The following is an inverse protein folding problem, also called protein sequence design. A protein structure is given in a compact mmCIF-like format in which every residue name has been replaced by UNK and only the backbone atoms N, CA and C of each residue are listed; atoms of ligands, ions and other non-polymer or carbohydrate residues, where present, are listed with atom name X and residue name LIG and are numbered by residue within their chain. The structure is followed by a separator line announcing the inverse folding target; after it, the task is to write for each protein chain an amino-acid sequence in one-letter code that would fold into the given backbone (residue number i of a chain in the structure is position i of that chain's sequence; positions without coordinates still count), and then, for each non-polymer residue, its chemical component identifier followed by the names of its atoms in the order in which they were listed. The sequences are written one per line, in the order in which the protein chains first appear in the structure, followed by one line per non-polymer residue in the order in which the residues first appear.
data_IF_907403096737
#
_entry.id   IF_907403096737
#
_cell.length_a   1.000
_cell.length_b   1.000
_cell.length_c   1.000
_cell.angle_alpha   90.00
_cell.angle_beta   90.00
_cell.angle_gamma   90.00
#
_symmetry.space_group_name_H-M   'P 1'
#
loop_
_entity.id
_entity.type
_entity.pdbx_description
1 polymer ?
#
# COMPACT_ATOMS: atom_id res chain seq x y z
N UNK A 1 37.03 86.61 28.18
CA UNK A 1 35.28 86.17 28.98
C UNK A 1 34.80 86.97 27.61
N UNK A 2 33.59 86.08 27.47
CA UNK A 2 32.37 86.43 26.81
C UNK A 2 32.52 85.63 25.64
N UNK A 3 31.65 84.59 25.05
CA UNK A 3 30.34 84.55 24.68
C UNK A 3 30.56 84.31 22.77
N UNK A 4 30.13 83.70 22.12
CA UNK A 4 28.90 82.97 21.15
C UNK A 4 29.69 83.33 19.45
N UNK A 5 29.72 81.82 19.24
CA UNK A 5 28.25 81.54 18.03
C UNK A 5 28.07 80.60 16.79
N UNK A 6 27.21 79.53 17.81
CA UNK A 6 26.81 78.76 16.41
C UNK A 6 27.26 78.28 15.35
N UNK A 7 26.60 77.09 14.67
CA UNK A 7 26.32 76.39 13.32
C UNK A 7 27.54 75.11 12.93
N UNK A 8 27.27 73.64 12.56
CA UNK A 8 26.05 73.61 12.04
C UNK A 8 25.75 71.94 12.22
N UNK A 9 24.86 71.93 11.69
CA UNK A 9 23.87 70.20 11.63
C UNK A 9 24.96 69.14 10.96
N UNK A 10 24.68 67.65 11.10
CA UNK A 10 23.95 66.65 10.87
C UNK A 10 23.49 65.71 11.12
N UNK A 11 22.25 65.62 10.92
CA UNK A 11 21.32 64.58 12.02
C UNK A 11 21.72 63.47 10.15
N UNK A 12 22.60 62.35 11.11
CA UNK A 12 22.35 61.28 10.37
C UNK A 12 21.10 60.58 10.40
N UNK A 13 20.24 60.27 9.59
CA UNK A 13 19.32 58.92 10.47
C UNK A 13 19.49 57.55 9.98
N UNK A 14 19.86 57.11 10.49
CA UNK A 14 20.27 55.91 10.57
C UNK A 14 19.22 54.71 10.53
N UNK A 15 18.58 54.70 9.19
CA UNK A 15 17.60 53.57 8.79
C UNK A 15 17.84 52.07 9.12
N UNK A 16 17.55 51.69 10.37
CA UNK A 16 17.72 50.06 10.72
C UNK A 16 16.38 49.38 10.18
N UNK A 17 17.27 48.40 9.06
CA UNK A 17 16.25 47.62 8.14
C UNK A 17 16.62 46.55 8.91
N UNK A 18 15.63 45.95 9.56
CA UNK A 18 15.49 44.83 10.10
C UNK A 18 15.10 44.11 9.30
N UNK A 19 15.67 43.41 8.32
CA UNK A 19 15.85 42.26 7.42
C UNK A 19 15.11 40.83 8.66
N UNK A 20 13.92 40.84 8.75
CA UNK A 20 13.48 39.48 8.96
C UNK A 20 13.58 38.60 8.28
N UNK A 21 14.15 37.86 8.53
CA UNK A 21 14.50 36.15 7.65
C UNK A 21 13.36 35.40 8.03
N UNK A 22 12.47 34.67 7.72
CA UNK A 22 11.51 34.31 8.27
C UNK A 22 12.02 33.03 7.52
N UNK A 23 11.97 31.58 9.07
CA UNK A 23 12.58 30.41 8.54
C UNK A 23 11.28 29.91 7.65
N UNK A 24 12.14 29.72 6.36
CA UNK A 24 11.55 28.63 5.32
C UNK A 24 11.64 27.75 5.44
N UNK A 25 10.84 27.39 6.25
CA UNK A 25 10.36 25.67 6.58
C UNK A 25 10.61 25.02 5.73
N UNK A 26 11.44 24.12 5.09
CA UNK A 26 11.03 23.36 3.97
C UNK A 26 10.74 22.05 4.47
N UNK A 27 9.08 22.63 3.80
CA UNK A 27 8.21 21.33 3.43
C UNK A 27 8.72 20.55 2.81
N UNK A 28 9.82 19.57 3.35
CA UNK A 28 10.59 18.10 2.76
C UNK A 28 8.79 17.47 2.39
N UNK A 29 8.60 17.74 1.01
CA UNK A 29 7.33 17.12 0.45
C UNK A 29 7.96 15.39 0.60
N UNK A 30 7.35 15.08 1.73
CA UNK A 30 7.89 13.47 2.31
C UNK A 30 7.08 12.46 1.00
N UNK A 31 7.61 12.49 0.17
CA UNK A 31 7.39 11.35 -1.18
C UNK A 31 6.18 10.44 -0.28
N UNK A 32 4.93 10.73 -0.09
CA UNK A 32 4.48 8.93 0.16
C UNK A 32 5.07 7.57 -0.46
N UNK A 33 6.18 6.89 -0.03
CA UNK A 33 6.54 5.92 -0.34
C UNK A 33 5.54 5.13 -0.56
N UNK A 34 4.99 4.71 -1.82
CA UNK A 34 3.68 3.96 -2.37
C UNK A 34 4.15 2.58 -1.89
N UNK A 35 3.17 2.61 -1.16
CA UNK A 35 3.17 0.64 -1.03
C UNK A 35 3.01 0.26 -2.27
N UNK A 36 3.79 -0.34 -2.75
CA UNK A 36 3.77 -1.49 -3.71
C UNK A 36 2.70 -2.63 -3.75
N UNK A 37 2.65 -3.54 -2.44
CA UNK A 37 1.75 -4.58 -2.31
C UNK A 37 0.35 -3.74 -1.88
N UNK A 38 0.21 -2.71 -2.12
CA UNK A 38 -1.13 -2.48 -2.37
C UNK A 38 -1.54 -2.69 -3.71
N UNK A 39 -2.73 -3.26 -4.02
CA UNK A 39 -3.78 -3.71 -5.06
C UNK A 39 -4.19 -4.95 -5.24
N UNK A 40 -5.10 -5.23 -6.24
CA UNK A 40 -5.49 -7.07 -6.40
C UNK A 40 -4.22 -7.76 -7.27
N UNK A 41 -4.31 -8.90 -6.62
CA UNK A 41 -3.45 -9.60 -7.22
C UNK A 41 -3.67 -11.16 -7.32
N UNK A 42 -3.66 -11.92 -8.32
CA UNK A 42 -3.80 -13.28 -8.78
C UNK A 42 -2.82 -14.57 -8.34
N UNK A 43 -2.65 -15.20 -8.02
CA UNK A 43 -1.50 -16.33 -7.33
C UNK A 43 -0.80 -16.97 -8.86
N UNK A 44 0.08 -17.11 -8.98
CA UNK A 44 0.69 -17.51 -10.46
C UNK A 44 1.67 -18.61 -9.92
N UNK A 45 2.00 -18.70 -8.73
CA UNK A 45 3.03 -19.92 -8.01
C UNK A 45 2.46 -20.34 -6.91
N UNK A 46 2.70 -21.36 -6.08
CA UNK A 46 2.72 -22.67 -6.92
C UNK A 46 1.18 -22.83 -7.91
N UNK A 47 1.49 -23.57 -9.21
CA UNK A 47 0.76 -23.18 -10.10
C UNK A 47 -0.30 -24.59 -9.71
N UNK A 48 -1.21 -23.93 -8.89
CA UNK A 48 -2.60 -24.31 -8.38
C UNK A 48 -3.34 -25.23 -9.70
N UNK A 49 -3.57 -26.18 -10.07
CA UNK A 49 -4.09 -26.66 -11.49
C UNK A 49 -5.26 -26.01 -11.86
N UNK A 50 -5.13 -25.02 -12.80
CA UNK A 50 -6.20 -24.23 -13.31
C UNK A 50 -7.19 -24.87 -14.23
N UNK A 51 -7.53 -26.12 -13.38
CA UNK A 51 -9.13 -26.86 -14.70
C UNK A 51 -9.69 -25.52 -14.77
N UNK A 52 -9.74 -24.69 -15.06
CA UNK A 52 -10.67 -23.22 -15.42
C UNK A 52 -11.52 -22.70 -14.00
N UNK A 53 -11.36 -23.46 -13.36
CA UNK A 53 -12.69 -23.25 -11.99
C UNK A 53 -12.12 -22.72 -10.44
N UNK A 54 -10.80 -22.58 -10.62
CA UNK A 54 -10.10 -22.61 -9.09
C UNK A 54 -9.30 -21.21 -9.51
N UNK A 55 -9.64 -20.20 -8.83
CA UNK A 55 -8.94 -18.56 -8.74
C UNK A 55 -8.51 -18.43 -6.92
N UNK A 56 -7.57 -18.34 -6.28
CA UNK A 56 -7.07 -17.69 -5.72
C UNK A 56 -6.39 -16.08 -6.30
N UNK A 57 -7.11 -15.36 -5.29
CA UNK A 57 -7.34 -13.79 -5.36
C UNK A 57 -6.70 -13.01 -4.09
N UNK A 58 -5.77 -12.16 -4.05
CA UNK A 58 -5.27 -11.55 -2.57
C UNK A 58 -5.54 -9.90 -3.01
N UNK A 59 -6.49 -9.34 -2.01
CA UNK A 59 -6.55 -7.82 -2.02
C UNK A 59 -6.29 -7.19 -1.29
N UNK A 60 -5.47 -6.44 -1.13
CA UNK A 60 -4.40 -5.89 -0.03
C UNK A 60 -4.71 -4.09 -0.73
N UNK A 61 -5.10 -3.10 0.98
CA UNK A 61 -5.14 -2.15 1.21
C UNK A 61 -3.89 -0.94 2.17
N UNK A 62 -4.11 -0.26 2.54
CA UNK A 62 -3.51 0.42 3.33
C UNK A 62 -4.09 -0.42 4.60
N UNK A 63 -3.54 -0.74 5.30
CA UNK A 63 -3.27 -1.86 6.55
C UNK A 63 -3.98 -3.25 6.76
N UNK A 64 -4.80 -3.44 5.32
CA UNK A 64 -5.72 -4.84 5.35
C UNK A 64 -5.64 -5.63 4.72
N UNK A 65 -5.75 -6.67 4.48
CA UNK A 65 -5.51 -7.79 3.38
C UNK A 65 -7.06 -8.77 3.83
N UNK A 66 -7.07 -9.37 2.21
CA UNK A 66 -8.08 -10.44 2.02
C UNK A 66 -7.67 -11.52 1.34
N UNK A 67 -7.53 -12.65 1.38
CA UNK A 67 -7.32 -13.55 -0.21
C UNK A 67 -7.94 -14.65 0.20
N UNK A 68 -8.77 -14.77 -1.12
CA UNK A 68 -9.75 -15.93 -1.13
C UNK A 68 -9.21 -17.07 -2.52
N UNK A 69 -9.35 -18.17 -2.24
CA UNK A 69 -9.59 -19.31 -3.14
C UNK A 69 -11.18 -19.99 -3.59
N UNK A 70 -11.11 -19.87 -4.66
CA UNK A 70 -12.59 -20.02 -5.23
C UNK A 70 -12.60 -21.33 -5.92
N UNK A 71 -13.53 -22.03 -5.85
CA UNK A 71 -13.99 -23.26 -6.72
C UNK A 71 -14.96 -22.96 -7.46
N UNK A 72 -15.63 -23.26 -8.69
CA UNK A 72 -16.69 -23.28 -9.48
C UNK A 72 -17.56 -21.58 -8.58
N UNK A 73 -16.56 -21.07 -9.04
CA UNK A 73 -16.85 -19.56 -8.57
C UNK A 73 -17.54 -19.54 -7.23
N UNK A 74 -17.21 -20.26 -6.33
CA UNK A 74 -17.59 -20.47 -4.66
C UNK A 74 -16.26 -20.17 -3.87
N UNK A 75 -16.31 -19.65 -2.68
CA UNK A 75 -15.22 -19.35 -2.07
C UNK A 75 -15.44 -20.20 -1.11
N UNK A 76 -14.40 -21.04 -1.16
CA UNK A 76 -13.92 -22.58 -0.49
C UNK A 76 -12.67 -22.28 0.90
N UNK A 77 -11.92 -21.59 0.32
CA UNK A 77 -11.21 -20.75 1.61
C UNK A 77 -10.89 -19.25 1.59
N UNK A 78 -10.81 -18.55 2.30
CA UNK A 78 -10.62 -17.48 2.32
C UNK A 78 -10.03 -17.15 3.89
N UNK A 79 -8.93 -16.20 4.07
CA UNK A 79 -8.58 -15.25 5.37
C UNK A 79 -8.67 -14.03 5.25
N UNK A 80 -8.72 -12.99 6.11
CA UNK A 80 -8.20 -11.37 5.92
C UNK A 80 -7.89 -11.01 7.39
N UNK A 81 -7.35 -9.97 7.47
CA UNK A 81 -7.36 -8.72 8.69
C UNK A 81 -6.36 -7.86 7.97
N UNK A 82 -5.29 -8.00 8.78
CA UNK A 82 -4.63 -6.45 8.96
C UNK A 82 -3.10 -6.67 8.49
N UNK A 83 -2.10 -6.11 7.56
CA UNK A 83 -1.20 -6.40 7.42
C UNK A 83 -0.19 -4.73 7.36
N UNK A 84 1.09 -4.98 7.58
CA UNK A 84 2.01 -3.85 7.24
C UNK A 84 3.22 -3.90 6.51
N UNK A 85 3.72 -2.96 5.66
CA UNK A 85 4.76 -3.23 4.27
C UNK A 85 6.18 -2.33 5.31
N UNK A 86 7.14 -2.79 5.61
CA UNK A 86 8.14 -1.98 5.98
C UNK A 86 9.27 -1.69 5.16
N UNK A 87 9.48 -1.93 3.04
CA UNK A 87 10.27 -1.48 2.06
C UNK A 87 10.44 -3.01 1.97
N UNK A 88 10.89 -4.10 2.96
CA UNK A 88 11.31 -5.38 2.87
C UNK A 88 10.12 -6.12 3.17
N UNK A 89 9.67 -6.25 4.31
CA UNK A 89 8.91 -7.42 5.05
C UNK A 89 7.34 -7.04 4.36
N UNK A 90 6.93 -7.74 4.36
CA UNK A 90 5.06 -7.73 4.72
C UNK A 90 4.95 -8.81 5.35
N UNK A 91 3.75 -8.26 6.20
CA UNK A 91 3.15 -9.21 7.23
C UNK A 91 1.66 -9.11 7.36
N UNK A 92 0.96 -9.85 7.33
CA UNK A 92 -0.27 -10.58 8.04
C UNK A 92 -0.66 -10.88 8.92
N UNK A 93 -1.39 -10.48 9.58
CA UNK A 93 -2.25 -10.72 11.12
C UNK A 93 -3.61 -11.23 10.80
N UNK A 94 -3.97 -12.42 10.85
CA UNK A 94 -5.57 -12.90 10.40
C UNK A 94 -6.39 -12.82 11.53
N UNK A 95 -7.52 -12.21 11.07
CA UNK A 95 -8.79 -11.80 12.37
C UNK A 95 -9.79 -12.40 11.74
N UNK A 96 -10.13 -12.96 10.35
CA UNK A 96 -11.33 -13.22 10.17
C UNK A 96 -10.73 -14.20 9.23
N UNK A 97 -11.96 -15.45 8.80
CA UNK A 97 -12.06 -16.01 7.87
C UNK A 97 -13.36 -17.27 7.71
N UNK A 98 -13.14 -17.70 6.62
CA UNK A 98 -14.46 -18.61 6.55
C UNK A 98 -14.32 -20.08 7.87
N UNK A 99 -15.65 -20.84 7.80
CA UNK A 99 -15.78 -21.45 9.06
C UNK A 99 -14.28 -22.97 9.02
N UNK A 100 -13.90 -23.47 7.48
CA UNK A 100 -13.20 -24.32 7.68
C UNK A 100 -11.55 -23.93 7.25
N UNK A 101 -11.44 -22.87 7.68
CA UNK A 101 -10.20 -22.24 8.70
C UNK A 101 -9.74 -21.17 9.49
N UNK A 102 -11.26 -21.69 10.70
CA UNK A 102 -11.04 -21.29 11.88
C UNK A 102 -9.85 -21.46 12.96
N UNK A 103 -9.21 -22.36 12.62
CA UNK A 103 -7.92 -22.65 13.13
C UNK A 103 -6.82 -21.78 13.14
N UNK A 104 -6.94 -21.18 11.75
CA UNK A 104 -5.83 -20.10 11.57
C UNK A 104 -6.19 -18.72 11.94
N UNK A 105 -7.33 -18.37 12.42
CA UNK A 105 -7.30 -17.17 12.91
C UNK A 105 -6.44 -16.72 14.43
N UNK A 106 -5.69 -15.50 14.46
CA UNK A 106 -4.94 -15.66 15.31
C UNK A 106 -3.64 -15.71 14.46
N UNK A 107 -3.44 -16.63 13.79
CA UNK A 107 -2.23 -16.67 12.94
C UNK A 107 -1.67 -15.39 12.41
N UNK A 108 0.03 -15.73 12.48
CA UNK A 108 0.57 -14.54 11.33
C UNK A 108 1.33 -14.93 10.69
N UNK A 109 1.98 -14.63 9.61
CA UNK A 109 2.21 -14.19 8.58
C UNK A 109 3.65 -13.15 8.14
N UNK A 110 4.92 -14.09 7.75
CA UNK A 110 5.66 -13.02 7.56
C UNK A 110 6.31 -12.90 6.19
N UNK A 111 6.68 -12.27 5.12
CA UNK A 111 7.32 -12.65 4.01
C UNK A 111 8.07 -11.33 3.79
N UNK A 112 9.34 -12.14 3.18
CA UNK A 112 10.30 -11.00 2.60
C UNK A 112 9.40 -11.24 0.98
N UNK A 113 9.10 -9.83 0.48
CA UNK A 113 8.90 -9.52 -1.15
C UNK A 113 9.44 -8.55 -1.84
N UNK A 114 9.68 -8.91 -3.31
CA UNK A 114 10.32 -8.78 -3.95
C UNK A 114 9.38 -8.28 -5.68
N UNK A 115 9.51 -7.43 -5.92
CA UNK A 115 8.63 -6.48 -6.72
C UNK A 115 9.49 -6.57 -8.92
N UNK A 116 8.88 -7.48 -9.40
CA UNK A 116 9.42 -7.36 -10.78
C UNK A 116 8.63 -7.73 -11.94
N UNK A 117 8.11 -6.70 -12.76
CA UNK A 117 7.47 -7.21 -14.12
C UNK A 117 6.04 -7.11 -13.35
N UNK A 118 5.63 -6.35 -12.70
CA UNK A 118 4.07 -6.67 -11.98
C UNK A 118 3.87 -7.46 -11.23
N UNK A 119 4.90 -8.52 -10.41
CA UNK A 119 4.56 -9.51 -9.80
C UNK A 119 5.25 -8.93 -8.56
N UNK A 120 4.49 -9.80 -7.49
CA UNK A 120 5.14 -9.99 -6.16
C UNK A 120 5.20 -11.52 -5.67
N UNK A 121 6.59 -11.28 -5.42
CA UNK A 121 7.21 -12.84 -5.35
C UNK A 121 6.96 -12.73 -3.47
N UNK A 122 6.59 -13.77 -2.51
CA UNK A 122 6.69 -13.90 -1.30
C UNK A 122 7.06 -14.83 -0.90
N UNK A 123 8.32 -14.99 -0.01
CA UNK A 123 9.02 -15.57 0.43
C UNK A 123 8.93 -15.62 2.05
N UNK A 124 8.18 -16.33 2.60
CA UNK A 124 8.17 -16.43 4.31
C UNK A 124 7.97 -17.65 4.95
N UNK A 125 6.61 -17.12 6.11
CA UNK A 125 6.10 -18.48 7.12
C UNK A 125 4.96 -18.26 7.23
N UNK A 126 4.16 -18.31 7.43
CA UNK A 126 2.75 -18.89 8.43
C UNK A 126 3.12 -19.97 9.72
N UNK A 127 3.47 -19.36 10.53
CA UNK A 127 3.72 -19.91 11.80
C UNK A 127 5.01 -21.00 11.46
N UNK A 128 4.95 -22.54 11.27
CA UNK A 128 5.74 -22.70 11.14
C UNK A 128 6.14 -23.68 9.55
N UNK A 129 4.91 -23.58 8.89
CA UNK A 129 4.75 -23.67 7.40
C UNK A 129 5.24 -22.68 6.56
N UNK A 130 6.62 -23.03 5.55
CA UNK A 130 7.06 -22.21 4.73
C UNK A 130 6.40 -21.83 3.06
N UNK A 131 6.40 -20.30 3.20
CA UNK A 131 5.60 -19.75 2.14
C UNK A 131 6.39 -19.85 1.25
N UNK A 132 6.53 -20.06 -0.36
CA UNK A 132 6.60 -19.58 -1.55
C UNK A 132 5.79 -19.38 -2.68
N UNK A 133 5.28 -18.26 -3.04
CA UNK A 133 4.51 -17.84 -3.55
C UNK A 133 4.44 -16.58 -5.02
N UNK A 134 3.92 -16.38 -5.48
CA UNK A 134 4.15 -15.52 -6.61
C UNK A 134 2.85 -15.19 -7.35
N UNK A 135 2.85 -14.02 -7.06
CA UNK A 135 1.60 -13.45 -6.88
C UNK A 135 1.63 -12.30 -8.18
N UNK A 136 0.57 -12.12 -9.56
CA UNK A 136 0.78 -11.32 -11.05
C UNK A 136 -0.42 -10.43 -10.61
N UNK A 137 -0.28 -8.89 -10.62
CA UNK A 137 -0.89 -7.94 -10.48
C UNK A 137 -1.98 -8.08 -11.43
N UNK A 138 -3.26 -8.14 -10.91
CA UNK A 138 -4.20 -8.05 -11.91
C UNK A 138 -4.84 -6.71 -12.42
N UNK A 139 -4.73 -6.92 -13.86
CA UNK A 139 -5.19 -5.56 -14.97
C UNK A 139 -6.45 -5.56 -15.00
N UNK A 140 -6.88 -4.28 -15.64
CA UNK A 140 -8.18 -3.64 -15.71
C UNK A 140 -8.86 -4.76 -17.10
N UNK A 141 -8.10 -5.14 -17.90
CA UNK A 141 -8.32 -5.72 -19.43
C UNK A 141 -8.55 -7.18 -18.97
N UNK A 142 -7.89 -7.99 -17.67
CA UNK A 142 -8.28 -9.10 -17.26
C UNK A 142 -9.73 -9.64 -16.89
N UNK A 143 -10.68 -8.26 -16.68
CA UNK A 143 -11.93 -8.66 -16.41
C UNK A 143 -12.81 -8.93 -17.36
N UNK A 144 -12.62 -8.40 -18.37
CA UNK A 144 -13.80 -8.63 -19.86
C UNK A 144 -13.39 -9.66 -20.57
N UNK A 145 -13.06 -10.61 -20.38
CA UNK A 145 -12.88 -12.03 -21.13
C UNK A 145 -13.25 -13.26 -20.53
N UNK A 146 -14.00 -12.81 -19.06
CA UNK A 146 -14.35 -13.94 -18.37
C UNK A 146 -15.79 -14.18 -18.21
N UNK A 147 -16.51 -12.65 -18.72
CA UNK A 147 -17.95 -12.79 -18.03
C UNK A 147 -18.89 -12.65 -19.77
N UNK A 148 -19.21 -13.65 -20.37
CA UNK A 148 -20.15 -13.53 -21.06
C UNK A 148 -21.94 -13.33 -20.50
N UNK A 149 -21.98 -11.70 -20.84
CA UNK A 149 -23.47 -11.47 -20.75
C UNK A 149 -24.49 -11.17 -19.31
N UNK A 150 -24.30 -9.83 -18.74
CA UNK A 150 -24.80 -9.52 -17.62
C UNK A 150 -25.79 -7.72 -18.46
N UNK A 151 -26.06 -7.75 -19.43
CA UNK A 151 -25.98 -6.66 -20.72
C UNK A 151 -27.95 -7.16 -20.83
N UNK A 152 -28.77 -7.85 -20.23
CA UNK A 152 -29.69 -7.89 -20.32
C UNK A 152 -30.93 -7.66 -19.49
N UNK A 153 -29.76 -7.21 -18.18
CA UNK A 153 -31.12 -6.49 -16.99
C UNK A 153 -31.71 -5.12 -16.74
N UNK A 154 -31.13 -4.47 -18.10
CA UNK A 154 -31.42 -2.38 -17.71
C UNK A 154 -32.77 -2.24 -18.54
N UNK A 155 -33.77 -3.32 -19.49
CA UNK A 155 -34.54 -2.89 -19.79
C UNK A 155 -36.31 -3.16 -19.82
N UNK A 156 -36.28 -3.40 -18.60
CA UNK A 156 -37.87 -3.84 -17.74
C UNK A 156 -37.98 -2.83 -16.96
#
# INVERSE_FOLDING_TARGET
MKKNTIFTAFIGIITLFFITILPTSSIQAQSQKTNPTVGVWKLVYPAIAMTGNQAKVKIITEGHFIWTHTYDNVIVYSLGGTCSFDGETYSEEVQYGVENMRSLIGGKALYKVQFEDGKMHCIGTFGPEKIDEIWERVKKEDTTESLPMLTSYLHQ
#
